data_IF_692346037821
#
_entry.id   IF_692346037821
#
_cell.length_a   1.000
_cell.length_b   1.000
_cell.length_c   1.000
_cell.angle_alpha   90.00
_cell.angle_beta   90.00
_cell.angle_gamma   90.00
#
_symmetry.space_group_name_H-M   'P 1'
#
loop_
_entity.id
_entity.type
_entity.pdbx_description
1 polymer ?
#
# COMPACT_ATOMS: atom_id res chain seq x y z
N UNK A 1 29.36 -22.10 -11.39
CA UNK A 1 28.70 -20.73 -10.14
C UNK A 1 29.49 -19.60 -10.78
N UNK A 2 28.27 -18.68 -10.63
CA UNK A 2 29.00 -17.38 -11.81
C UNK A 2 29.70 -16.63 -10.30
N UNK A 3 31.01 -16.32 -10.24
CA UNK A 3 32.12 -15.87 -9.58
C UNK A 3 31.02 -14.41 -8.89
N UNK A 4 30.63 -14.29 -7.77
CA UNK A 4 30.52 -12.68 -7.16
C UNK A 4 31.48 -11.83 -7.86
N UNK A 5 31.03 -10.59 -7.89
CA UNK A 5 32.05 -9.46 -8.29
C UNK A 5 32.73 -9.06 -6.91
N UNK A 6 34.00 -9.43 -6.81
CA UNK A 6 34.90 -8.84 -6.18
C UNK A 6 35.01 -7.10 -5.19
N UNK A 7 33.69 -6.03 -6.30
CA UNK A 7 33.62 -5.08 -5.38
C UNK A 7 32.40 -4.83 -4.99
N UNK A 8 31.34 -5.45 -4.66
CA UNK A 8 30.01 -5.38 -4.41
C UNK A 8 30.36 -4.78 -2.51
N UNK A 9 29.79 -3.35 -2.64
CA UNK A 9 29.64 -2.70 -1.53
C UNK A 9 28.37 -3.31 -0.73
N UNK A 10 27.58 -3.61 -1.43
CA UNK A 10 25.77 -3.78 -1.00
C UNK A 10 25.30 -5.11 -1.37
N UNK A 11 24.71 -6.18 -0.56
CA UNK A 11 24.26 -7.12 -1.07
C UNK A 11 22.43 -6.64 -0.24
N UNK A 12 21.80 -6.85 -1.31
CA UNK A 12 19.98 -6.72 -1.44
C UNK A 12 19.47 -7.80 -1.30
N UNK A 13 18.95 -8.55 -0.50
CA UNK A 13 18.00 -9.92 0.11
C UNK A 13 17.01 -9.44 -0.29
N UNK A 14 15.98 -10.20 -1.21
CA UNK A 14 14.97 -10.03 -1.72
C UNK A 14 14.92 -8.86 -2.47
N UNK A 15 13.89 -9.63 -3.31
CA UNK A 15 13.37 -8.40 -4.89
C UNK A 15 11.98 -8.09 -4.70
N UNK A 16 11.09 -7.80 -4.04
CA UNK A 16 9.97 -7.13 -3.36
C UNK A 16 10.39 -5.55 -3.49
N UNK A 17 9.39 -4.98 -3.57
CA UNK A 17 9.28 -3.19 -3.97
C UNK A 17 10.53 -2.73 -3.16
N UNK A 18 10.71 -2.74 -2.14
CA UNK A 18 11.99 -2.07 -1.39
C UNK A 18 12.91 -2.59 -1.73
N UNK A 19 13.40 -3.75 -2.11
CA UNK A 19 14.97 -4.14 -2.62
C UNK A 19 15.10 -3.59 -3.48
N UNK A 20 13.75 -3.45 -4.67
CA UNK A 20 14.02 -3.10 -6.15
C UNK A 20 14.34 -1.48 -5.79
N UNK A 21 13.55 -0.97 -5.19
CA UNK A 21 13.61 0.50 -4.66
C UNK A 21 15.31 0.60 -4.46
N UNK A 22 15.66 -0.52 -3.31
CA UNK A 22 17.51 -0.22 -2.70
C UNK A 22 18.27 -0.45 -3.96
N UNK A 23 17.76 -1.02 -4.63
CA UNK A 23 18.70 -1.50 -6.10
C UNK A 23 18.99 -0.52 -6.91
N UNK A 24 17.26 0.28 -7.11
CA UNK A 24 17.27 1.82 -8.10
C UNK A 24 18.45 2.55 -7.62
N UNK A 25 18.21 2.93 -6.09
CA UNK A 25 18.86 3.76 -5.50
C UNK A 25 20.49 3.51 -5.57
N UNK A 26 21.01 2.40 -5.13
CA UNK A 26 22.31 2.23 -5.42
C UNK A 26 22.87 2.64 -7.00
N UNK A 27 22.30 1.93 -7.80
CA UNK A 27 22.58 2.47 -9.47
C UNK A 27 22.61 3.95 -9.53
N UNK A 28 21.47 4.67 -9.38
CA UNK A 28 21.64 5.94 -9.58
C UNK A 28 22.68 6.38 -8.92
N UNK A 29 23.32 5.69 -7.35
CA UNK A 29 24.84 7.05 -7.01
C UNK A 29 25.93 6.10 -7.26
N UNK A 30 25.94 4.82 -8.50
CA UNK A 30 27.19 4.30 -8.87
C UNK A 30 27.58 3.20 -7.60
N UNK A 31 27.00 3.24 -6.80
CA UNK A 31 27.21 2.01 -5.48
C UNK A 31 27.29 0.75 -6.21
N UNK A 32 27.89 -0.32 -5.67
CA UNK A 32 28.30 -1.24 -6.55
C UNK A 32 27.37 -2.20 -5.15
N UNK A 33 26.32 -2.98 -6.17
CA UNK A 33 25.65 -4.05 -5.13
C UNK A 33 25.46 -5.08 -6.37
N UNK A 34 24.81 -6.17 -5.25
CA UNK A 34 23.94 -6.90 -5.60
C UNK A 34 22.74 -7.44 -5.23
N UNK A 35 21.78 -7.92 -5.95
CA UNK A 35 20.40 -7.93 -5.73
C UNK A 35 20.16 -9.86 -5.73
N UNK A 36 19.43 -10.18 -4.64
CA UNK A 36 19.70 -11.70 -4.60
C UNK A 36 17.90 -11.91 -4.13
N UNK A 37 17.35 -12.68 -5.29
CA UNK A 37 15.48 -13.22 -4.98
C UNK A 37 15.50 -14.84 -5.21
N UNK A 38 15.28 -15.28 -4.02
CA UNK A 38 14.79 -16.74 -3.86
C UNK A 38 14.02 -17.31 -5.22
N UNK A 39 12.83 -16.61 -5.72
CA UNK A 39 12.09 -17.01 -6.52
C UNK A 39 12.68 -16.65 -8.18
N UNK A 40 12.00 -17.77 -9.07
CA UNK A 40 12.34 -17.06 -10.30
C UNK A 40 11.69 -15.45 -11.37
N UNK A 41 11.09 -14.65 -10.47
CA UNK A 41 10.59 -13.46 -10.90
C UNK A 41 10.56 -12.64 -9.23
N UNK A 42 11.01 -11.16 -9.72
CA UNK A 42 10.74 -10.00 -9.05
C UNK A 42 9.46 -10.23 -8.32
N UNK A 43 8.81 -8.73 -7.68
CA UNK A 43 7.45 -8.16 -7.13
C UNK A 43 7.67 -8.91 -5.40
N UNK A 44 7.75 -10.09 -5.18
CA UNK A 44 7.79 -10.64 -3.60
C UNK A 44 6.43 -10.70 -3.53
N UNK A 45 5.39 -9.85 -3.00
CA UNK A 45 4.07 -9.87 -2.30
C UNK A 45 3.58 -9.40 -3.57
N UNK A 46 3.97 -8.08 -3.99
CA UNK A 46 3.29 -7.79 -5.18
C UNK A 46 3.81 -8.71 -7.02
N UNK A 47 2.67 -9.69 -6.85
CA UNK A 47 2.49 -10.60 -7.80
C UNK A 47 1.91 -11.02 -8.48
N UNK A 48 1.57 -11.05 -9.88
CA UNK A 48 0.62 -11.94 -10.22
C UNK A 48 0.77 -12.85 -11.45
N UNK A 49 -0.24 -14.01 -11.34
CA UNK A 49 -0.28 -14.57 -12.73
C UNK A 49 -1.26 -14.81 -13.33
N UNK A 50 -1.55 -15.01 -14.37
CA UNK A 50 -2.68 -15.98 -15.65
C UNK A 50 -2.86 -16.86 -15.53
N UNK A 51 -4.29 -17.47 -15.40
CA UNK A 51 -4.72 -18.31 -16.00
C UNK A 51 -6.11 -18.17 -16.58
N UNK A 52 -6.46 -18.94 -17.45
CA UNK A 52 -7.44 -18.98 -18.57
C UNK A 52 -8.30 -18.06 -18.90
N UNK A 53 -6.84 -16.70 -18.95
CA UNK A 53 -7.62 -15.63 -19.45
C UNK A 53 -7.51 -14.27 -18.15
N UNK A 54 -7.62 -15.25 -16.75
CA UNK A 54 -7.85 -14.15 -15.82
C UNK A 54 -6.73 -13.88 -14.85
N UNK A 55 -6.30 -12.63 -14.68
CA UNK A 55 -5.42 -12.37 -13.43
C UNK A 55 -5.84 -12.09 -12.30
N UNK A 56 -4.83 -13.25 -11.45
CA UNK A 56 -4.66 -13.25 -10.64
C UNK A 56 -3.93 -12.63 -9.87
N UNK A 57 -4.27 -11.79 -8.12
CA UNK A 57 -2.79 -11.29 -7.75
C UNK A 57 -2.43 -11.87 -6.68
N UNK A 58 -1.18 -11.96 -5.73
CA UNK A 58 -0.63 -12.65 -4.89
C UNK A 58 -1.33 -12.30 -3.32
N UNK A 59 -1.84 -10.75 -3.42
CA UNK A 59 -1.18 -10.23 -2.14
C UNK A 59 -2.39 -9.03 -2.47
N UNK A 60 -1.91 -7.92 -2.05
CA UNK A 60 -2.90 -6.22 -1.64
C UNK A 60 -3.13 -6.11 -3.07
N UNK A 61 -4.07 -5.59 -3.66
CA UNK A 61 -4.67 -5.27 -4.99
C UNK A 61 -4.75 -4.03 -5.23
N UNK A 62 -4.77 -2.99 -4.58
CA UNK A 62 -4.69 -1.59 -4.69
C UNK A 62 -3.06 -1.00 -4.53
N UNK A 63 -3.32 -0.50 -5.44
CA UNK A 63 -1.95 0.77 -5.96
C UNK A 63 -2.98 2.16 -5.64
N UNK A 64 -2.29 3.05 -4.93
CA UNK A 64 -2.86 4.57 -4.84
C UNK A 64 -1.84 5.57 -5.62
N UNK A 65 -2.72 6.66 -6.23
CA UNK A 65 -1.79 7.05 -6.76
C UNK A 65 -1.22 8.26 -5.90
N UNK A 66 -1.11 8.22 -4.98
CA UNK A 66 -0.65 9.18 -3.68
C UNK A 66 0.47 9.22 -3.50
N UNK A 67 1.00 7.58 -3.63
CA UNK A 67 2.94 7.08 -2.95
C UNK A 67 3.75 7.71 -3.84
N UNK A 68 3.71 8.87 -3.66
CA UNK A 68 5.07 9.58 -4.09
C UNK A 68 6.23 8.90 -4.16
N UNK A 69 6.86 8.34 -3.51
CA UNK A 69 7.79 7.96 -3.10
C UNK A 69 8.07 6.70 -4.40
N UNK A 70 7.11 5.94 -4.54
CA UNK A 70 6.80 4.94 -5.58
C UNK A 70 6.80 5.43 -6.93
N UNK A 71 5.83 6.31 -7.09
CA UNK A 71 5.77 6.98 -8.69
C UNK A 71 7.07 8.00 -9.03
N UNK A 72 8.10 8.29 -7.91
CA UNK A 72 9.35 8.65 -8.15
C UNK A 72 10.41 7.91 -8.94
N UNK A 73 9.23 6.79 -8.86
CA UNK A 73 10.37 5.54 -9.31
C UNK A 73 10.01 4.94 -10.73
N UNK A 74 8.75 4.75 -10.90
CA UNK A 74 7.86 3.92 -11.82
C UNK A 74 7.96 5.11 -13.11
N UNK A 75 7.70 4.30 -13.82
CA UNK A 75 7.52 5.09 -15.61
C UNK A 75 5.91 4.89 -15.68
N UNK A 76 5.36 6.01 -15.20
CA UNK A 76 3.55 5.74 -15.14
C UNK A 76 3.20 5.85 -16.19
N UNK A 77 3.76 6.34 -17.47
CA UNK A 77 4.03 6.26 -18.98
C UNK A 77 3.35 5.34 -19.33
N UNK A 78 4.01 3.75 -19.09
CA UNK A 78 4.36 2.83 -19.07
C UNK A 78 2.97 1.80 -18.55
N UNK A 79 2.50 2.14 -17.42
CA UNK A 79 1.86 1.43 -16.53
C UNK A 79 -0.01 1.55 -17.04
N UNK A 80 -0.68 1.26 -17.50
CA UNK A 80 -2.54 1.32 -17.69
C UNK A 80 -2.77 1.32 -15.91
N UNK A 81 -3.69 2.13 -16.11
CA UNK A 81 -4.19 2.30 -14.32
C UNK A 81 -5.31 2.48 -14.35
N UNK A 82 -6.59 1.15 -13.71
CA UNK A 82 -7.77 0.64 -14.08
C UNK A 82 -8.30 1.74 -12.57
N UNK A 83 -8.61 2.89 -12.28
CA UNK A 83 -9.51 3.55 -11.11
C UNK A 83 -10.66 3.02 -10.39
N UNK A 84 -10.79 2.25 -9.45
CA UNK A 84 -11.97 2.13 -8.28
C UNK A 84 -12.37 3.95 -8.14
N UNK A 85 -14.41 3.59 -8.11
CA UNK A 85 -14.60 4.65 -7.53
C UNK A 85 -14.63 5.17 -6.37
N UNK A 86 -14.47 6.27 -5.99
CA UNK A 86 -14.27 6.25 -4.26
C UNK A 86 -15.28 5.58 -3.72
N UNK A 87 -15.24 5.22 -2.66
CA UNK A 87 -16.21 4.59 -1.61
C UNK A 87 -15.94 3.36 -1.24
N UNK A 88 -17.03 2.61 -0.61
CA UNK A 88 -16.72 1.42 -0.38
C UNK A 88 -18.24 1.09 0.15
N UNK A 89 -18.84 -0.22 -0.84
CA UNK A 89 -19.56 -1.35 -0.13
C UNK A 89 -19.23 -2.40 1.43
N UNK A 90 -20.39 -1.98 2.41
CA UNK A 90 -20.03 -2.37 3.36
C UNK A 90 -21.68 -3.40 3.60
N UNK A 91 -21.34 -4.82 3.98
CA UNK A 91 -22.68 -5.86 4.47
C UNK A 91 -22.77 -6.00 5.68
N UNK A 92 -23.82 -5.07 6.29
CA UNK A 92 -24.15 -5.28 8.28
C UNK A 92 -24.58 -6.30 8.55
N UNK A 93 -24.35 -7.34 7.82
CA UNK A 93 -25.15 -8.55 8.38
C UNK A 93 -26.31 -8.92 7.59
N UNK A 94 -26.95 -7.89 7.06
CA UNK A 94 -28.56 -8.37 6.37
C UNK A 94 -28.26 -7.64 4.91
N UNK A 95 -27.69 -6.24 4.79
CA UNK A 95 -28.12 -5.69 3.74
C UNK A 95 -26.83 -4.93 3.34
N UNK A 96 -26.60 -4.69 2.09
CA UNK A 96 -25.34 -3.67 1.48
C UNK A 96 -25.59 -2.25 1.77
N UNK A 97 -24.59 -1.81 2.29
CA UNK A 97 -24.79 -0.21 2.40
C UNK A 97 -23.39 0.58 2.03
N UNK A 98 -24.19 1.61 0.96
CA UNK A 98 -22.80 2.53 0.43
C UNK A 98 -22.11 3.39 0.86
N UNK A 99 -21.00 3.79 1.43
CA UNK A 99 -20.46 4.54 1.70
C UNK A 99 -19.54 5.49 0.86
N UNK A 100 -20.13 6.75 0.28
CA UNK A 100 -19.07 7.26 -0.40
C UNK A 100 -18.51 8.66 -0.27
N UNK A 101 -17.46 9.06 -0.78
CA UNK A 101 -16.82 10.22 -0.38
C UNK A 101 -17.85 11.49 -0.94
N UNK A 102 -18.78 12.34 0.13
CA UNK A 102 -19.35 13.31 -0.48
C UNK A 102 -18.37 14.27 -1.37
N UNK A 103 -17.08 14.76 -1.35
CA UNK A 103 -16.79 15.40 -1.72
C UNK A 103 -16.20 15.19 -2.93
N UNK A 104 -16.09 13.49 -3.45
CA UNK A 104 -15.89 12.98 -4.45
C UNK A 104 -16.84 12.28 -5.50
N UNK A 105 -18.54 11.77 -4.87
CA UNK A 105 -19.58 11.61 -5.65
C UNK A 105 -20.56 12.37 -5.11
N UNK A 106 -20.74 13.59 -5.59
CA UNK A 106 -21.75 13.87 -4.92
C UNK A 106 -23.37 13.42 -5.42
N UNK A 107 -23.73 12.34 -6.24
CA UNK A 107 -24.37 11.50 -6.47
C UNK A 107 -24.96 10.66 -5.02
N UNK A 108 -24.14 10.23 -4.45
CA UNK A 108 -24.13 9.30 -3.38
C UNK A 108 -24.06 9.33 -1.90
N UNK A 109 -23.88 11.10 -1.97
CA UNK A 109 -24.01 11.82 -0.67
C UNK A 109 -25.16 11.34 0.15
N UNK A 110 -26.70 11.29 -0.31
CA UNK A 110 -27.99 10.75 0.18
C UNK A 110 -27.77 9.31 0.72
N UNK A 111 -27.08 8.73 0.14
CA UNK A 111 -27.23 7.23 0.50
C UNK A 111 -25.92 7.20 2.18
N UNK A 112 -24.97 8.05 1.89
CA UNK A 112 -23.83 8.11 2.92
C UNK A 112 -24.52 8.57 4.01
N UNK A 113 -25.18 9.76 3.84
CA UNK A 113 -26.13 10.38 4.87
C UNK A 113 -26.78 9.84 5.95
N UNK A 114 -27.66 8.66 5.47
CA UNK A 114 -28.51 7.81 5.62
C UNK A 114 -28.18 6.01 6.11
N UNK A 115 -26.88 6.12 5.69
CA UNK A 115 -26.51 5.08 6.50
C UNK A 115 -26.32 4.49 8.20
N UNK A 116 -26.95 3.52 8.24
CA UNK A 116 -26.88 3.54 9.96
C UNK A 116 -25.63 2.68 10.39
N UNK A 117 -24.64 2.94 9.61
CA UNK A 117 -23.03 2.33 10.11
C UNK A 117 -22.48 3.68 10.73
N UNK A 118 -22.86 5.24 10.62
CA UNK A 118 -22.28 6.13 11.36
C UNK A 118 -22.86 6.43 11.76
N UNK A 119 -23.02 7.20 13.37
CA UNK A 119 -23.92 8.67 13.48
C UNK A 119 -23.33 9.48 13.11
N UNK A 120 -24.47 10.90 12.89
CA UNK A 120 -23.90 12.26 12.42
C UNK A 120 -22.57 12.92 13.14
N UNK A 121 -22.05 12.57 14.40
CA UNK A 121 -21.10 12.46 15.32
C UNK A 121 -20.22 11.78 14.38
N UNK A 122 -19.92 11.32 14.32
CA UNK A 122 -18.90 10.46 13.11
C UNK A 122 -18.64 10.73 11.53
N UNK A 123 -19.32 10.94 11.12
CA UNK A 123 -19.08 11.91 9.50
C UNK A 123 -18.91 13.29 9.77
N UNK A 124 -19.15 13.74 10.88
CA UNK A 124 -18.51 15.15 11.06
C UNK A 124 -17.32 14.92 11.18
N UNK A 125 -16.62 13.55 12.23
CA UNK A 125 -15.29 13.26 12.54
C UNK A 125 -14.69 13.07 11.44
N UNK A 126 -15.39 12.46 11.02
CA UNK A 126 -14.72 12.12 8.87
C UNK A 126 -14.30 13.02 8.32
N UNK A 127 -14.50 13.89 8.30
CA UNK A 127 -14.39 15.32 7.43
C UNK A 127 -13.54 16.38 8.37
N UNK A 128 -13.44 15.87 9.47
CA UNK A 128 -12.49 16.82 10.34
C UNK A 128 -10.92 16.10 10.81
N UNK A 129 -10.98 14.74 10.43
CA UNK A 129 -9.39 13.33 10.33
C UNK A 129 -9.07 13.91 9.17
N UNK A 130 -9.86 14.00 7.80
CA UNK A 130 -9.85 14.22 6.09
C UNK A 130 -8.88 15.56 6.20
N UNK A 131 -9.42 16.63 6.60
CA UNK A 131 -8.74 18.01 6.71
C UNK A 131 -7.58 18.43 7.69
N UNK A 132 -7.08 17.34 8.72
CA UNK A 132 -6.55 17.31 9.83
C UNK A 132 -5.33 16.55 9.19
N UNK A 133 -5.72 15.56 8.30
CA UNK A 133 -4.31 14.89 7.92
C UNK A 133 -3.93 14.84 6.17
N UNK A 134 -4.39 16.09 5.57
CA UNK A 134 -4.22 17.01 4.61
C UNK A 134 -2.64 17.21 4.66
N UNK A 135 -1.89 16.46 3.53
CA UNK A 135 -0.74 16.43 3.66
C UNK A 135 0.30 15.87 4.70
N UNK A 136 -0.60 15.20 5.30
CA UNK A 136 0.20 14.26 6.79
C UNK A 136 1.61 13.37 6.33
N UNK A 137 2.95 13.64 6.42
CA UNK A 137 4.23 13.12 6.84
C UNK A 137 4.73 12.38 8.31
N UNK A 138 4.31 10.95 7.74
CA UNK A 138 4.77 10.50 9.37
C UNK A 138 6.01 10.52 10.09
N UNK A 139 7.47 11.42 8.78
CA UNK A 139 8.14 11.17 9.74
C UNK A 139 8.51 12.64 10.14
N UNK A 140 7.73 13.40 10.04
CA UNK A 140 7.22 14.67 10.55
C UNK A 140 6.14 14.71 11.96
N UNK A 141 5.66 13.21 12.28
CA UNK A 141 4.51 13.38 13.62
C UNK A 141 5.47 13.28 14.77
N UNK A 142 5.80 14.28 15.45
CA UNK A 142 6.49 13.78 16.91
C UNK A 142 5.30 13.24 17.94
N UNK A 143 4.39 13.34 17.85
CA UNK A 143 3.04 12.79 18.63
C UNK A 143 3.53 11.40 19.54
N UNK A 144 3.33 11.37 20.70
CA UNK A 144 3.45 9.56 21.30
C UNK A 144 2.43 8.52 20.45
N UNK A 145 3.24 7.35 20.00
CA UNK A 145 2.22 6.55 18.82
C UNK A 145 1.25 5.91 19.87
N UNK A 146 0.36 4.94 19.24
CA UNK A 146 -0.17 4.59 20.11
C UNK A 146 -0.92 3.85 18.72
N UNK A 147 -1.51 2.91 19.48
CA UNK A 147 -2.32 2.12 19.17
C UNK A 147 -3.59 2.69 17.93
N UNK A 148 -3.87 2.09 17.20
CA UNK A 148 -4.78 2.69 15.67
C UNK A 148 -6.48 2.53 16.40
N UNK A 149 -6.52 1.72 17.16
CA UNK A 149 -8.32 1.52 17.88
C UNK A 149 -7.69 2.35 18.90
N UNK A 150 -6.76 2.99 19.59
CA UNK A 150 -6.93 3.87 20.58
C UNK A 150 -6.98 5.32 20.00
N UNK A 151 -6.58 5.42 18.98
CA UNK A 151 -6.26 6.70 18.22
C UNK A 151 -7.67 6.91 17.52
N UNK A 152 -8.51 6.44 17.27
CA UNK A 152 -10.07 6.18 17.01
C UNK A 152 -10.93 6.63 18.16
N UNK A 153 -10.75 5.79 19.26
CA UNK A 153 -11.74 6.16 20.48
C UNK A 153 -11.13 7.41 20.85
N UNK A 154 -10.36 7.92 21.38
CA UNK A 154 -9.39 9.38 21.31
C UNK A 154 -9.82 10.39 20.45
N UNK A 155 -10.39 10.15 18.98
CA UNK A 155 -11.17 11.11 18.02
C UNK A 155 -12.28 10.88 18.32
N UNK A 156 -13.24 10.40 19.07
CA UNK A 156 -14.56 10.27 19.62
C UNK A 156 -15.15 9.36 18.72
N UNK A 157 -14.67 8.40 17.67
CA UNK A 157 -15.61 7.37 17.10
C UNK A 157 -16.46 6.93 17.56
N UNK A 158 -17.05 6.27 17.14
CA UNK A 158 -18.32 5.49 17.76
C UNK A 158 -18.19 3.80 17.77
N UNK A 159 -18.36 2.89 18.49
CA UNK A 159 -17.60 1.23 18.75
C UNK A 159 -18.25 1.12 17.14
N UNK A 160 -19.31 1.02 16.77
CA UNK A 160 -20.13 0.75 15.83
C UNK A 160 -19.34 1.01 14.42
N UNK A 161 -18.70 2.58 14.01
CA UNK A 161 -17.96 2.85 12.67
C UNK A 161 -16.59 2.04 12.94
N UNK A 162 -16.29 1.92 14.45
CA UNK A 162 -14.27 1.07 14.49
C UNK A 162 -14.62 -0.16 13.81
N UNK A 163 -15.97 -0.76 14.59
CA UNK A 163 -16.40 -2.22 14.29
C UNK A 163 -16.84 -2.58 12.30
N UNK A 164 -17.43 -1.93 12.19
CA UNK A 164 -18.27 -1.94 10.65
C UNK A 164 -17.74 -1.57 9.92
N UNK A 165 -16.66 -0.18 9.75
CA UNK A 165 -16.16 0.53 9.05
C UNK A 165 -14.11 0.14 9.10
N UNK A 166 -13.76 1.37 9.90
CA UNK A 166 -12.02 0.79 10.36
C UNK A 166 -11.57 -0.24 10.43
N UNK A 167 -12.37 -0.86 11.28
CA UNK A 167 -11.62 -2.68 11.46
C UNK A 167 -11.71 -3.37 10.00
N UNK A 168 -12.57 -3.42 9.32
CA UNK A 168 -12.63 -4.56 8.34
C UNK A 168 -11.94 -3.95 7.32
N UNK A 169 -11.70 -2.30 6.87
CA UNK A 169 -11.17 -1.78 6.06
C UNK A 169 -9.50 -1.77 6.41
N UNK A 170 -9.38 -1.22 7.08
CA UNK A 170 -7.82 -1.29 7.98
C UNK A 170 -7.10 -2.66 8.13
N UNK A 171 -7.61 -3.86 8.68
CA UNK A 171 -7.64 -5.04 8.69
C UNK A 171 -6.86 -5.86 7.57
N UNK A 172 -7.34 -5.67 6.45
CA UNK A 172 -7.12 -5.94 5.41
C UNK A 172 -5.50 -5.43 4.75
N UNK A 173 -5.46 -4.29 5.45
CA UNK A 173 -4.34 -3.20 4.63
C UNK A 173 -2.86 -3.60 5.64
N UNK A 174 -3.51 -3.67 7.08
CA UNK A 174 -2.52 -3.75 8.33
C UNK A 174 -2.41 -5.56 8.15
N UNK A 175 -3.09 -6.39 7.82
CA UNK A 175 -3.01 -8.08 7.62
C UNK A 175 -2.94 -8.18 9.46
N UNK A 176 -3.87 -7.37 10.30
CA UNK A 176 -4.40 -7.70 11.44
C UNK A 176 -5.75 -7.34 12.20
N UNK A 177 -6.33 -7.84 13.03
CA UNK A 177 -7.51 -7.70 13.29
C UNK A 177 -8.05 -6.64 14.07
N UNK A 178 -6.88 -6.14 14.98
CA UNK A 178 -7.14 -5.48 16.72
C UNK A 178 -6.97 -4.10 16.44
N UNK A 179 -6.90 -3.65 15.41
CA UNK A 179 -5.70 -2.35 15.02
C UNK A 179 -5.17 -1.86 15.93
N UNK A 180 -3.94 -2.94 16.36
CA UNK A 180 -3.03 -2.62 16.87
C UNK A 180 -1.94 -2.31 16.47
N UNK A 181 -1.79 -2.15 14.93
CA UNK A 181 -0.88 -1.11 14.28
C UNK A 181 -0.74 0.13 14.46
N UNK A 182 0.57 0.63 14.76
CA UNK A 182 0.54 2.23 14.88
C UNK A 182 -0.44 3.42 14.40
N UNK A 183 -0.98 4.30 15.30
CA UNK A 183 -1.72 5.27 14.62
C UNK A 183 -1.30 6.36 13.57
N UNK A 184 0.70 5.85 13.68
CA UNK A 184 1.00 6.94 12.75
C UNK A 184 0.85 6.67 11.45
N UNK A 185 1.13 5.26 11.32
CA UNK A 185 0.65 4.71 10.50
C UNK A 185 -0.54 4.42 9.31
N UNK A 186 -1.60 4.45 10.23
CA UNK A 186 -3.14 4.73 9.99
C UNK A 186 -3.18 5.85 9.22
N UNK A 187 -3.01 7.18 10.23
CA UNK A 187 -2.40 8.19 9.75
C UNK A 187 -2.10 8.83 8.17
N UNK A 188 -0.98 7.85 8.06
CA UNK A 188 -0.60 8.05 6.71
C UNK A 188 -1.09 7.24 5.06
N UNK A 189 -1.61 6.37 6.02
CA UNK A 189 -2.23 5.35 4.95
C UNK A 189 -3.88 6.05 4.52
N UNK A 190 -4.86 6.43 5.66
CA UNK A 190 -6.01 6.92 5.58
C UNK A 190 -5.64 8.61 5.15
N UNK A 191 -4.34 9.33 5.12
CA UNK A 191 -3.81 10.42 4.33
C UNK A 191 -3.79 10.55 2.84
N UNK A 192 -3.09 8.93 2.37
CA UNK A 192 -2.91 9.10 0.55
C UNK A 192 -3.65 8.30 0.03
N UNK A 193 -5.02 7.46 0.96
CA UNK A 193 -6.66 7.07 0.28
C UNK A 193 -7.44 8.33 0.54
N UNK A 194 -7.27 9.52 1.00
CA UNK A 194 -7.87 10.46 0.70
C UNK A 194 -7.57 11.77 -0.05
N UNK A 195 -5.87 11.44 -0.70
CA UNK A 195 -5.29 12.50 -1.64
C UNK A 195 -5.04 11.84 -2.68
N UNK A 196 -5.40 10.80 -3.05
CA UNK A 196 -5.34 10.04 -4.02
C UNK A 196 -6.19 9.31 -4.81
N UNK A 197 -6.10 8.38 -5.77
CA UNK A 197 -6.97 7.56 -6.30
C UNK A 197 -6.95 6.26 -6.02
N UNK A 198 -7.47 5.39 -5.39
CA UNK A 198 -7.29 3.91 -5.82
C UNK A 198 -7.37 3.21 -7.04
N UNK A 199 -6.21 2.31 -7.52
CA UNK A 199 -6.02 1.99 -9.08
C UNK A 199 -5.38 0.71 -8.74
N UNK A 200 -6.07 -0.17 -9.56
CA UNK A 200 -5.06 -1.57 -10.17
C UNK A 200 -4.69 -1.31 -11.42
N UNK A 201 -3.54 -1.49 -11.48
CA UNK A 201 -2.66 -2.13 -13.44
C UNK A 201 -3.84 -3.16 -13.80
N UNK A 202 -3.87 -2.53 -15.33
CA UNK A 202 -4.80 -3.46 -15.86
C UNK A 202 -3.92 -4.62 -16.27
N UNK A 203 -2.73 -5.08 -15.96
CA UNK A 203 -2.01 -6.49 -16.59
C UNK A 203 -1.96 -6.97 -14.88
N UNK A 204 -2.15 -7.01 -14.04
CA UNK A 204 -1.88 -6.89 -12.51
C UNK A 204 -0.81 -6.36 -11.64
N UNK A 205 -0.94 -6.78 -10.49
CA UNK A 205 0.15 -5.89 -9.40
C UNK A 205 1.08 -6.00 -9.83
N UNK A 206 1.93 -7.66 -10.54
CA UNK A 206 3.30 -7.63 -10.93
C UNK A 206 3.66 -6.22 -12.05
N UNK A 207 2.44 -5.46 -12.63
CA UNK A 207 3.22 -4.95 -13.60
C UNK A 207 4.14 -3.54 -12.94
N UNK A 208 3.82 -3.63 -11.80
CA UNK A 208 4.82 -2.45 -10.70
C UNK A 208 5.92 -2.72 -11.07
N UNK A 209 6.64 -3.94 -9.93
CA UNK A 209 7.74 -4.79 -9.95
C UNK A 209 8.36 -4.87 -11.37
N UNK A 210 7.94 -5.13 -12.23
CA UNK A 210 8.46 -5.04 -13.77
C UNK A 210 9.23 -3.85 -14.13
N UNK A 211 7.90 -3.08 -13.72
CA UNK A 211 8.35 -1.35 -14.17
C UNK A 211 9.41 -1.32 -13.29
N UNK A 212 9.50 -1.48 -12.56
CA UNK A 212 11.06 -0.71 -11.45
C UNK A 212 12.05 -1.40 -12.17
N UNK A 213 11.94 -2.69 -12.36
CA UNK A 213 13.21 -3.81 -12.84
C UNK A 213 13.75 -3.25 -13.72
N UNK A 214 12.75 -2.38 -14.73
CA UNK A 214 13.58 -1.98 -15.94
C UNK A 214 14.71 -0.79 -15.72
N UNK A 215 14.67 -0.33 -14.12
CA UNK A 215 15.35 0.74 -14.07
C UNK A 215 17.24 -0.16 -13.49
N UNK A 216 17.24 -1.07 -13.74
CA UNK A 216 18.40 -1.86 -12.93
C UNK A 216 18.90 -2.99 -13.89
N UNK A 217 20.52 -2.76 -13.73
CA UNK A 217 21.10 -3.33 -14.60
C UNK A 217 21.02 -5.14 -14.07
N UNK A 218 20.35 -5.65 -15.09
CA UNK A 218 20.26 -7.11 -14.98
C UNK A 218 21.39 -7.97 -14.26
N UNK A 219 22.57 -7.54 -14.74
CA UNK A 219 24.01 -8.31 -14.39
C UNK A 219 24.12 -8.18 -13.04
N UNK A 220 23.06 -7.13 -12.03
CA UNK A 220 23.38 -7.37 -10.79
C UNK A 220 22.16 -7.56 -9.90
N UNK A 221 21.37 -9.08 -10.47
CA UNK A 221 20.47 -9.35 -9.99
C UNK A 221 20.59 -10.67 -10.45
N UNK A 222 20.88 -11.52 -8.85
CA UNK A 222 20.20 -13.17 -9.47
C UNK A 222 18.96 -13.26 -8.58
N UNK A 223 18.21 -14.30 -9.61
CA UNK A 223 17.10 -14.85 -9.19
C UNK A 223 17.19 -16.23 -8.85
N UNK A 224 15.96 -16.93 -8.21
CA UNK A 224 16.40 -18.03 -7.99
C UNK A 224 17.30 -18.41 -7.13
N UNK A 225 18.19 -17.86 -6.40
CA UNK A 225 19.56 -18.06 -4.98
C UNK A 225 18.80 -17.24 -3.79
N UNK A 226 18.65 -18.38 -3.21
CA UNK A 226 18.29 -18.03 -1.68
C UNK A 226 18.99 -18.24 -0.88
N UNK A 227 19.32 -16.83 -0.10
CA UNK A 227 20.13 -17.10 0.82
C UNK A 227 19.77 -17.52 2.31
N UNK A 228 20.49 -18.55 2.36
CA UNK A 228 20.77 -18.94 3.58
C UNK A 228 21.26 -18.58 5.15
N UNK A 229 21.87 -17.79 5.19
CA UNK A 229 23.00 -17.23 6.17
C UNK A 229 23.48 -16.31 5.69
N UNK A 230 23.41 -15.27 6.91
CA UNK A 230 24.76 -14.25 6.98
C UNK A 230 25.49 -14.22 8.00
N UNK A 231 26.93 -14.21 7.91
CA UNK A 231 27.76 -14.58 9.07
C UNK A 231 28.81 -13.50 8.83
N UNK A 232 29.92 -13.30 9.68
CA UNK A 232 31.04 -12.64 9.44
C UNK A 232 31.92 -13.46 9.11
N UNK A 233 32.88 -12.99 8.43
CA UNK A 233 34.23 -13.96 7.91
C UNK A 233 35.38 -13.89 9.39
#
# INVERSE_FOLDING_TARGET
MRELPSDIDTVIVGAGPSGLACAIQCQKNNKPFLLIEKNNRVGGRLGSFNENGYIFDLGFQVYNTAYEVTNSLLDMGSINLNYFKPGAVIHDGTDFQIISDPLRDIKQVFGTLFSDISTLGDKIRILKLKSSLRGYEIDRDNSKDKTTHQFLLDTGFSERMIEMFFRPFFSGIFLENKLETSSKFFKYVFSRFNSGLASLPENGMQSIPDNLLKNIDGKNILLEKKVVKIGEQ
#
